data_IF_513586481372
#
_entry.id   IF_513586481372
#
_cell.length_a   1.000
_cell.length_b   1.000
_cell.length_c   1.000
_cell.angle_alpha   90.00
_cell.angle_beta   90.00
_cell.angle_gamma   90.00
#
_symmetry.space_group_name_H-M   'P 1'
#
loop_
_entity.id
_entity.type
_entity.pdbx_description
1 polymer ?
#
# COMPACT_ATOMS: atom_id res chain seq x y z
N UNK A 1 11.79 20.21 -24.35
CA UNK A 1 10.73 19.18 -25.13
C UNK A 1 10.83 20.32 -26.29
N UNK A 2 11.05 19.64 -27.77
CA UNK A 2 10.50 20.59 -29.16
C UNK A 2 9.31 21.29 -29.14
N UNK A 3 8.67 22.41 -29.48
CA UNK A 3 7.60 22.53 -29.51
C UNK A 3 7.67 23.37 -30.93
N UNK A 4 6.62 22.74 -32.02
CA UNK A 4 6.76 23.30 -32.99
C UNK A 4 5.72 24.92 -33.37
N UNK A 5 6.27 25.90 -33.67
CA UNK A 5 5.19 27.10 -34.42
C UNK A 5 5.29 27.96 -32.96
N UNK A 6 6.11 27.61 -31.94
CA UNK A 6 5.58 28.23 -30.54
C UNK A 6 5.81 29.73 -30.19
N UNK A 7 6.81 29.96 -31.17
CA UNK A 7 7.42 31.70 -31.57
C UNK A 7 6.26 32.16 -32.82
N UNK A 8 5.60 31.62 -33.32
CA UNK A 8 4.53 32.00 -34.63
C UNK A 8 4.66 30.91 -35.86
N UNK A 9 4.33 30.83 -36.63
CA UNK A 9 4.17 30.16 -37.94
C UNK A 9 5.35 29.73 -38.54
N UNK A 10 5.97 28.98 -38.77
CA UNK A 10 7.46 28.52 -39.05
C UNK A 10 8.73 28.59 -38.00
N UNK A 11 8.73 29.21 -36.91
CA UNK A 11 8.86 29.22 -35.67
C UNK A 11 9.01 28.68 -34.69
N UNK A 12 9.44 27.40 -34.12
CA UNK A 12 9.56 26.11 -33.32
C UNK A 12 10.46 26.87 -32.51
N UNK A 13 10.09 25.98 -31.21
CA UNK A 13 11.02 26.30 -29.79
C UNK A 13 12.31 26.54 -29.64
N UNK A 14 13.21 27.59 -29.97
CA UNK A 14 14.53 27.00 -29.81
C UNK A 14 15.40 27.47 -28.11
N UNK A 15 14.45 27.92 -27.40
CA UNK A 15 14.68 28.19 -25.85
C UNK A 15 13.32 28.46 -25.35
N UNK A 16 13.73 28.68 -23.66
CA UNK A 16 12.77 28.72 -22.85
C UNK A 16 13.12 29.70 -21.58
N UNK A 17 12.87 30.80 -21.01
CA UNK A 17 12.86 31.54 -19.99
C UNK A 17 12.62 30.92 -18.95
N UNK A 18 13.36 30.85 -17.75
CA UNK A 18 13.32 30.98 -16.47
C UNK A 18 13.29 31.90 -15.86
N UNK A 19 12.02 32.30 -15.06
CA UNK A 19 12.02 33.67 -14.30
C UNK A 19 12.08 32.87 -12.97
N UNK A 20 13.20 33.51 -12.47
CA UNK A 20 13.82 33.24 -10.76
C UNK A 20 12.83 34.19 -10.03
N UNK A 21 11.71 34.52 -9.81
CA UNK A 21 11.19 35.44 -8.97
C UNK A 21 11.29 35.21 -7.36
N UNK A 22 11.76 34.37 -6.90
CA UNK A 22 11.98 33.86 -5.82
C UNK A 22 13.69 33.68 -5.18
N UNK A 23 14.43 33.74 -6.14
CA UNK A 23 16.07 33.56 -5.93
C UNK A 23 16.43 32.13 -5.72
N UNK A 24 15.34 31.27 -6.46
CA UNK A 24 15.78 29.93 -6.16
C UNK A 24 17.17 29.41 -6.44
N UNK A 25 17.72 29.90 -7.47
CA UNK A 25 19.25 29.82 -8.41
C UNK A 25 19.93 29.93 -7.03
N UNK A 26 19.83 31.92 -6.25
CA UNK A 26 20.92 31.88 -5.03
C UNK A 26 20.86 30.57 -4.69
N UNK A 27 19.14 30.52 -3.74
CA UNK A 27 19.18 29.79 -2.48
C UNK A 27 19.94 28.11 -2.69
N UNK A 28 19.75 27.21 -4.22
CA UNK A 28 20.71 26.29 -4.74
C UNK A 28 21.57 26.30 -4.69
N UNK A 29 22.29 27.32 -4.81
CA UNK A 29 23.87 27.49 -5.02
C UNK A 29 24.65 27.47 -4.08
N UNK A 30 23.98 27.67 -2.97
CA UNK A 30 24.76 27.73 -1.48
C UNK A 30 25.29 26.45 -0.87
N UNK A 31 25.94 26.90 -0.46
CA UNK A 31 26.47 25.22 0.46
C UNK A 31 25.93 24.73 1.46
N UNK A 32 24.45 24.54 1.63
CA UNK A 32 23.97 24.29 2.59
C UNK A 32 23.73 22.68 2.57
N UNK A 33 24.13 22.05 4.00
CA UNK A 33 24.10 20.91 4.79
C UNK A 33 22.70 20.17 3.96
N UNK A 34 23.27 19.11 3.43
CA UNK A 34 21.41 18.35 2.98
C UNK A 34 20.88 18.42 4.25
N UNK A 35 19.73 18.55 4.33
CA UNK A 35 19.37 18.08 5.41
C UNK A 35 19.13 16.72 4.76
N UNK A 36 19.04 15.96 5.81
CA UNK A 36 17.81 14.18 5.78
C UNK A 36 16.50 14.51 5.57
N UNK A 37 16.06 15.16 4.56
CA UNK A 37 14.58 15.28 4.09
C UNK A 37 13.83 13.59 5.03
N UNK A 38 12.85 13.67 5.52
CA UNK A 38 12.13 12.22 6.21
C UNK A 38 11.77 11.95 5.07
N UNK A 39 12.84 10.52 4.77
CA UNK A 39 11.96 9.73 3.24
C UNK A 39 11.18 8.94 3.61
N UNK A 40 9.56 9.44 3.08
CA UNK A 40 8.69 8.43 2.82
C UNK A 40 9.26 7.11 2.25
N UNK A 41 8.49 6.19 2.98
CA UNK A 41 8.79 4.91 2.25
C UNK A 41 8.50 4.91 0.52
N UNK A 42 9.03 3.99 -0.01
CA UNK A 42 8.85 4.05 -1.70
C UNK A 42 7.12 3.39 -1.36
N UNK A 43 6.89 4.09 -2.86
CA UNK A 43 5.39 3.32 -3.13
C UNK A 43 5.41 1.80 -3.12
N UNK A 44 5.91 1.09 -3.31
CA UNK A 44 6.20 -0.45 -3.60
C UNK A 44 6.12 -0.54 -2.09
N UNK A 45 6.98 -0.25 -0.90
CA UNK A 45 6.94 -0.62 0.30
C UNK A 45 6.24 0.07 1.04
N UNK A 46 4.87 1.03 0.35
CA UNK A 46 3.59 1.30 1.52
C UNK A 46 2.56 0.46 1.15
N UNK A 47 2.91 -0.04 -0.68
CA UNK A 47 1.51 -1.19 -1.32
C UNK A 47 1.68 -2.41 -0.78
N UNK A 48 3.13 -3.13 -0.58
CA UNK A 48 3.68 -4.46 0.16
C UNK A 48 2.98 -4.51 1.26
N UNK A 49 3.12 -3.46 2.23
CA UNK A 49 2.84 -3.45 3.24
C UNK A 49 0.91 -3.40 3.75
N UNK A 50 0.77 -2.42 3.33
CA UNK A 50 -0.73 -2.72 3.19
C UNK A 50 -1.95 -3.86 2.64
N UNK A 51 -1.04 -4.65 1.95
CA UNK A 51 -1.29 -5.82 1.09
C UNK A 51 -1.35 -6.78 2.31
N UNK A 52 -0.07 -6.88 2.58
CA UNK A 52 0.32 -7.72 3.50
C UNK A 52 -0.77 -7.74 4.94
N UNK A 53 -0.91 -6.16 5.43
CA UNK A 53 -1.54 -6.30 6.54
C UNK A 53 -3.20 -6.49 6.17
N UNK A 54 -3.48 -6.48 5.06
CA UNK A 54 -5.45 -6.91 4.58
C UNK A 54 -5.46 -8.36 4.23
N UNK A 55 -4.36 -8.86 4.10
CA UNK A 55 -4.22 -10.55 3.97
C UNK A 55 -3.91 -10.84 5.95
N UNK A 56 -3.53 -10.29 6.67
CA UNK A 56 -3.62 -10.54 7.39
C UNK A 56 -5.13 -10.26 8.97
N UNK A 57 -5.90 -9.47 8.26
CA UNK A 57 -6.87 -9.00 8.19
C UNK A 57 -8.02 -10.57 8.13
N UNK A 58 -7.84 -10.76 6.81
CA UNK A 58 -8.80 -11.92 6.53
C UNK A 58 -8.49 -13.04 6.73
N UNK A 59 -7.13 -13.52 7.01
CA UNK A 59 -6.49 -14.54 7.93
C UNK A 59 -7.56 -14.18 9.08
N UNK A 60 -7.49 -13.35 9.84
CA UNK A 60 -8.05 -13.29 10.79
C UNK A 60 -10.09 -13.60 11.33
N UNK A 61 -10.20 -13.00 10.33
CA UNK A 61 -11.75 -13.09 10.29
C UNK A 61 -12.37 -14.71 9.92
N UNK A 62 -11.22 -15.19 9.08
CA UNK A 62 -12.02 -16.67 8.68
C UNK A 62 -11.62 -17.49 9.51
N UNK A 63 -10.38 -17.52 10.42
CA UNK A 63 -10.34 -17.90 11.92
C UNK A 63 -11.07 -17.73 12.77
N UNK A 64 -11.93 -16.74 12.95
CA UNK A 64 -13.23 -16.17 13.74
C UNK A 64 -14.19 -16.80 13.56
N UNK A 65 -14.38 -16.78 12.06
CA UNK A 65 -15.62 -17.39 11.38
C UNK A 65 -15.80 -19.10 11.43
N UNK A 66 -14.51 -19.20 11.68
CA UNK A 66 -14.41 -21.03 11.46
C UNK A 66 -14.60 -21.37 12.77
N UNK A 67 -14.24 -20.50 14.16
CA UNK A 67 -14.56 -20.63 15.31
C UNK A 67 -16.22 -20.68 15.61
N UNK A 68 -16.67 -19.85 15.49
CA UNK A 68 -17.95 -19.62 15.23
C UNK A 68 -18.77 -20.54 14.93
N UNK A 69 -18.20 -21.45 13.70
CA UNK A 69 -19.14 -22.28 13.12
C UNK A 69 -18.66 -23.77 14.12
N UNK A 70 -17.40 -24.01 14.78
CA UNK A 70 -17.26 -24.84 15.42
C UNK A 70 -18.06 -24.88 17.16
N UNK A 71 -18.28 -23.54 18.00
CA UNK A 71 -18.93 -23.51 18.87
C UNK A 71 -20.90 -23.40 18.80
N UNK A 72 -21.05 -23.59 17.48
CA UNK A 72 -22.42 -23.75 17.24
C UNK A 72 -23.09 -25.12 17.02
N UNK A 73 -21.91 -26.35 17.13
CA UNK A 73 -21.85 -27.31 17.51
C UNK A 73 -22.18 -28.10 18.61
N UNK A 74 -23.46 -27.60 19.34
CA UNK A 74 -23.38 -28.21 20.47
C UNK A 74 -23.97 -29.11 20.24
N UNK A 75 -23.29 -30.57 20.69
CA UNK A 75 -23.46 -31.67 20.63
C UNK A 75 -25.01 -32.50 21.44
N UNK A 76 -25.61 -33.28 20.62
CA UNK A 76 -27.17 -33.46 21.29
C UNK A 76 -26.94 -34.25 22.55
N UNK A 77 -28.16 -34.12 23.37
CA UNK A 77 -27.08 -34.54 24.86
C UNK A 77 -27.87 -35.99 24.67
N UNK A 78 -27.01 -37.03 24.95
CA UNK A 78 -27.45 -38.59 24.56
C UNK A 78 -28.08 -39.04 22.97
N UNK A 79 -27.14 -39.46 21.85
CA UNK A 79 -27.27 -40.03 21.01
C UNK A 79 -26.28 -41.28 20.88
N UNK A 80 -26.41 -42.42 20.10
CA UNK A 80 -25.63 -43.39 19.56
C UNK A 80 -24.45 -42.97 19.01
N UNK A 81 -23.45 -42.82 19.21
CA UNK A 81 -21.85 -42.47 18.39
C UNK A 81 -22.64 -42.79 16.82
N UNK A 82 -22.50 -41.76 16.05
CA UNK A 82 -22.80 -41.89 14.72
C UNK A 82 -21.49 -41.95 13.69
N UNK A 83 -20.45 -42.32 14.28
CA UNK A 83 -18.79 -41.91 13.84
C UNK A 83 -17.41 -42.75 14.43
N UNK A 84 -16.53 -43.34 14.01
CA UNK A 84 -15.80 -44.18 14.71
C UNK A 84 -14.92 -43.15 15.56
N UNK A 85 -14.71 -42.08 15.33
CA UNK A 85 -13.79 -40.71 15.74
C UNK A 85 -14.90 -40.85 17.21
N UNK A 86 -16.06 -40.77 17.36
CA UNK A 86 -16.90 -40.19 18.81
C UNK A 86 -16.27 -41.56 19.40
N UNK A 87 -16.41 -42.68 18.81
CA UNK A 87 -15.57 -43.84 19.43
C UNK A 87 -14.55 -44.12 20.32
N UNK A 88 -13.42 -43.24 19.73
CA UNK A 88 -12.28 -43.60 20.34
C UNK A 88 -12.19 -42.52 21.38
N UNK A 89 -13.33 -41.57 21.50
CA UNK A 89 -12.91 -40.14 22.80
C UNK A 89 -13.56 -40.23 23.86
N UNK A 90 -14.71 -41.54 23.95
CA UNK A 90 -14.74 -42.25 25.18
C UNK A 90 -13.77 -42.88 26.10
#
# INVERSE_FOLDING_TARGET
>A
RLCPDLFGPGRDKTFFCVFDYCQNLEYFSQDIPAIEGALSAPLGKRLFNARLELIGELDKALAEGQRDALGEQRAPPHGPPDSDDEVRAQ
#
